data_IF_137233846249
#
_entry.id   IF_137233846249
#
_cell.length_a   1.000
_cell.length_b   1.000
_cell.length_c   1.000
_cell.angle_alpha   90.00
_cell.angle_beta   90.00
_cell.angle_gamma   90.00
#
_symmetry.space_group_name_H-M   'P 1'
#
loop_
_entity.id
_entity.type
_entity.pdbx_description
1 polymer ?
#
# COMPACT_ATOMS: atom_id res chain seq x y z
N UNK A 1 31.75 15.92 -49.43
CA UNK A 1 32.74 16.16 -48.70
C UNK A 1 32.92 17.58 -47.73
N UNK A 2 32.53 18.64 -48.43
CA UNK A 2 32.24 20.04 -47.83
C UNK A 2 31.01 19.90 -47.21
N UNK A 3 29.91 19.31 -47.52
CA UNK A 3 28.47 19.15 -47.04
C UNK A 3 28.76 18.31 -45.25
N UNK A 4 29.77 17.14 -45.42
CA UNK A 4 29.87 16.35 -43.97
C UNK A 4 30.85 17.38 -43.29
N UNK A 5 31.75 18.21 -43.57
CA UNK A 5 32.90 19.13 -42.78
C UNK A 5 31.93 19.86 -42.07
N UNK A 6 30.59 20.73 -42.85
CA UNK A 6 29.79 21.54 -42.29
C UNK A 6 28.61 20.98 -41.35
N UNK A 7 28.19 19.96 -41.52
CA UNK A 7 27.47 19.14 -40.62
C UNK A 7 28.28 18.97 -39.37
N UNK A 8 29.33 18.58 -39.20
CA UNK A 8 30.08 18.34 -38.37
C UNK A 8 30.71 19.82 -38.01
N UNK A 9 30.62 20.74 -38.06
CA UNK A 9 30.83 22.51 -37.79
C UNK A 9 32.53 22.49 -37.34
N UNK A 10 33.34 21.70 -38.46
CA UNK A 10 35.05 21.81 -39.00
C UNK A 10 35.41 21.59 -37.92
N UNK A 11 34.77 20.30 -36.87
CA UNK A 11 35.41 19.31 -35.77
C UNK A 11 36.32 18.29 -36.50
N UNK A 12 37.22 18.55 -37.21
CA UNK A 12 38.35 17.94 -37.77
C UNK A 12 39.67 17.33 -37.17
N UNK A 13 39.92 16.52 -36.62
CA UNK A 13 41.12 15.95 -36.19
C UNK A 13 42.39 14.83 -37.19
N UNK A 14 43.11 15.16 -37.76
CA UNK A 14 44.26 14.35 -38.37
C UNK A 14 44.87 13.12 -37.91
N UNK A 15 44.80 12.06 -37.58
CA UNK A 15 45.24 10.64 -36.93
C UNK A 15 46.26 10.31 -37.90
N UNK A 16 47.68 10.31 -37.68
CA UNK A 16 48.91 8.90 -38.66
C UNK A 16 48.90 8.13 -37.41
N UNK A 17 48.07 6.95 -37.86
CA UNK A 17 48.10 5.38 -36.96
C UNK A 17 49.55 4.83 -37.29
N UNK A 18 50.58 5.44 -37.82
CA UNK A 18 51.89 4.87 -38.62
C UNK A 18 52.83 5.14 -38.07
N UNK A 19 52.63 6.30 -36.70
CA UNK A 19 53.83 6.76 -36.34
C UNK A 19 54.18 5.91 -35.03
N UNK A 20 55.33 5.99 -34.70
CA UNK A 20 56.43 4.76 -33.47
C UNK A 20 56.60 5.77 -32.76
N UNK A 21 56.54 7.09 -33.03
CA UNK A 21 57.04 7.94 -31.08
C UNK A 21 55.62 8.11 -30.85
N UNK A 22 55.99 8.09 -29.63
CA UNK A 22 54.70 7.94 -28.39
C UNK A 22 54.41 9.82 -28.21
N UNK A 23 55.64 10.82 -28.34
CA UNK A 23 55.53 12.14 -28.08
C UNK A 23 54.23 12.39 -28.79
N UNK A 24 54.25 12.24 -29.88
CA UNK A 24 53.54 12.42 -31.72
C UNK A 24 52.53 11.99 -31.07
N UNK A 25 52.04 10.74 -30.87
CA UNK A 25 50.45 9.96 -30.23
C UNK A 25 49.97 10.76 -29.61
N UNK A 26 50.74 10.96 -28.18
CA UNK A 26 50.15 11.87 -27.34
C UNK A 26 49.50 13.18 -27.75
N UNK A 27 50.34 13.81 -28.41
CA UNK A 27 50.15 15.37 -29.04
C UNK A 27 48.82 15.03 -30.33
N UNK A 28 48.58 14.03 -30.71
CA UNK A 28 47.07 14.06 -31.49
C UNK A 28 45.99 13.13 -30.77
N UNK A 29 46.20 12.59 -29.39
CA UNK A 29 45.64 12.27 -28.80
C UNK A 29 44.78 13.38 -28.04
N UNK A 30 45.67 14.32 -27.63
CA UNK A 30 45.47 15.97 -26.92
C UNK A 30 44.51 16.48 -28.00
N UNK A 31 44.42 16.57 -29.02
CA UNK A 31 43.99 17.57 -30.04
C UNK A 31 42.52 16.45 -30.05
N UNK A 32 42.19 15.35 -30.03
CA UNK A 32 41.20 14.79 -30.07
C UNK A 32 40.41 15.49 -28.99
N UNK A 33 40.86 15.22 -27.59
CA UNK A 33 40.65 15.32 -26.44
C UNK A 33 39.51 16.81 -26.89
N UNK A 34 40.80 17.95 -27.07
CA UNK A 34 40.24 19.20 -27.04
C UNK A 34 38.63 19.54 -27.76
N UNK A 35 39.11 18.40 -29.42
CA UNK A 35 37.91 18.86 -30.21
C UNK A 35 36.67 17.93 -28.84
N UNK A 36 36.36 17.02 -28.12
CA UNK A 36 35.52 16.63 -27.17
C UNK A 36 34.80 17.11 -26.60
N UNK A 37 36.10 17.67 -25.76
CA UNK A 37 35.51 19.09 -24.48
C UNK A 37 34.75 19.89 -25.26
N UNK A 38 35.02 20.60 -26.58
CA UNK A 38 34.13 21.50 -27.01
C UNK A 38 33.12 21.36 -27.76
N UNK A 39 32.50 19.94 -27.39
CA UNK A 39 31.50 19.87 -28.05
C UNK A 39 29.96 20.39 -27.22
N UNK A 40 28.91 21.23 -27.84
CA UNK A 40 28.03 21.79 -27.80
C UNK A 40 27.22 20.59 -26.53
N UNK A 41 27.13 18.96 -26.41
CA UNK A 41 26.84 18.93 -25.35
C UNK A 41 27.67 18.44 -24.19
N UNK A 42 28.51 19.57 -24.26
CA UNK A 42 29.06 20.01 -22.17
C UNK A 42 29.27 17.94 -21.94
N UNK A 43 29.87 17.04 -22.65
CA UNK A 43 30.00 15.89 -21.73
C UNK A 43 28.27 15.48 -21.58
N UNK A 44 27.47 15.70 -21.96
CA UNK A 44 26.19 14.68 -22.34
C UNK A 44 26.23 13.68 -23.60
N UNK A 45 25.98 12.52 -23.13
CA UNK A 45 26.11 11.45 -23.76
C UNK A 45 24.63 11.77 -25.00
N UNK A 46 24.87 10.95 -26.59
CA UNK A 46 24.13 11.15 -27.33
C UNK A 46 22.65 10.51 -26.37
N UNK A 47 21.56 10.62 -27.06
CA UNK A 47 20.19 9.57 -26.58
C UNK A 47 19.60 10.24 -27.31
N UNK A 48 19.03 9.10 -27.83
CA UNK A 48 17.90 8.58 -29.00
C UNK A 48 16.66 7.82 -28.25
N UNK A 49 15.61 7.57 -29.03
CA UNK A 49 14.49 6.52 -28.56
C UNK A 49 14.92 5.30 -28.05
N UNK A 50 15.70 5.10 -29.19
CA UNK A 50 16.65 3.38 -29.39
C UNK A 50 17.35 3.25 -27.77
N UNK A 51 17.73 4.74 -27.13
CA UNK A 51 18.56 4.78 -26.15
C UNK A 51 17.80 4.22 -24.86
N UNK A 52 16.28 4.57 -24.97
CA UNK A 52 15.61 4.60 -24.07
C UNK A 52 14.97 3.62 -23.98
N UNK A 53 14.35 3.22 -25.25
CA UNK A 53 13.43 1.87 -24.75
C UNK A 53 14.75 0.56 -24.47
N UNK A 54 15.91 0.57 -25.23
CA UNK A 54 16.84 -0.32 -24.64
C UNK A 54 17.67 -0.15 -22.86
N UNK A 55 17.09 1.05 -22.21
CA UNK A 55 17.28 1.41 -21.14
C UNK A 55 15.62 0.46 -20.71
N UNK A 56 14.60 0.74 -20.92
CA UNK A 56 13.29 0.62 -20.56
C UNK A 56 13.37 -1.32 -20.80
N UNK A 57 13.84 -1.75 -21.41
CA UNK A 57 13.99 -3.18 -21.68
C UNK A 57 14.86 -3.97 -20.70
N UNK A 58 16.03 -3.59 -20.85
CA UNK A 58 17.09 -4.02 -20.04
C UNK A 58 16.31 -3.99 -18.40
N UNK A 59 15.80 -2.97 -17.94
CA UNK A 59 15.09 -3.19 -16.38
C UNK A 59 13.58 -3.69 -16.95
N UNK A 60 13.45 -4.16 -17.64
CA UNK A 60 12.15 -4.88 -17.60
C UNK A 60 12.81 -6.29 -17.30
N UNK A 61 13.96 -6.74 -17.98
CA UNK A 61 14.53 -7.66 -18.11
C UNK A 61 14.96 -8.14 -16.67
N UNK A 62 15.95 -7.31 -16.01
CA UNK A 62 16.29 -7.46 -14.35
C UNK A 62 15.10 -7.85 -13.43
N UNK A 63 13.76 -7.16 -13.72
CA UNK A 63 12.41 -7.48 -13.15
C UNK A 63 12.52 -8.87 -13.32
N UNK A 64 12.08 -9.35 -14.33
CA UNK A 64 11.99 -10.62 -15.31
C UNK A 64 12.24 -11.92 -14.67
N UNK A 65 14.02 -11.39 -14.76
CA UNK A 65 15.15 -12.73 -14.04
C UNK A 65 14.98 -12.40 -12.51
N UNK A 66 14.13 -11.82 -11.86
CA UNK A 66 13.82 -11.39 -10.34
C UNK A 66 12.45 -12.10 -9.99
N UNK A 67 11.33 -12.30 -10.97
CA UNK A 67 10.33 -12.16 -11.08
C UNK A 67 9.93 -13.44 -10.55
N UNK A 68 10.24 -14.74 -10.70
CA UNK A 68 10.46 -15.72 -9.86
C UNK A 68 10.37 -15.76 -7.90
N UNK A 69 11.45 -14.89 -7.83
CA UNK A 69 12.16 -14.79 -6.60
C UNK A 69 11.02 -14.01 -5.68
N UNK A 70 10.85 -12.97 -6.13
CA UNK A 70 9.73 -11.70 -5.84
C UNK A 70 8.14 -12.47 -5.67
N UNK A 71 7.95 -13.55 -6.94
CA UNK A 71 6.60 -13.95 -6.80
C UNK A 71 6.78 -15.09 -5.26
N UNK A 72 7.50 -15.80 -5.41
CA UNK A 72 7.37 -16.73 -4.25
C UNK A 72 7.50 -16.42 -3.27
N UNK A 73 8.25 -15.23 -2.43
CA UNK A 73 8.57 -14.45 -1.44
C UNK A 73 6.83 -13.60 -1.21
N UNK A 74 6.69 -13.30 -2.16
CA UNK A 74 5.08 -12.61 -2.08
C UNK A 74 4.38 -13.53 -1.39
N UNK A 75 4.02 -14.42 -2.28
CA UNK A 75 3.03 -15.33 -2.23
C UNK A 75 3.25 -16.20 -1.12
N UNK A 76 4.38 -16.37 -0.41
CA UNK A 76 4.40 -16.99 1.12
C UNK A 76 4.12 -15.99 2.02
N UNK A 77 4.43 -14.79 1.84
CA UNK A 77 4.27 -13.87 2.66
C UNK A 77 1.88 -13.52 2.33
N UNK A 78 1.83 -13.56 1.25
CA UNK A 78 0.44 -13.84 1.29
C UNK A 78 -0.09 -14.99 2.02
N UNK A 79 0.21 -16.03 1.97
CA UNK A 79 -0.32 -17.03 2.84
C UNK A 79 -0.35 -16.62 4.21
N UNK A 80 0.96 -16.26 4.95
CA UNK A 80 0.95 -16.38 5.98
C UNK A 80 0.02 -15.16 6.71
N UNK A 81 -0.54 -13.93 5.31
CA UNK A 81 -1.68 -12.94 6.11
C UNK A 81 -3.02 -13.58 6.04
N UNK A 82 -2.88 -14.97 4.93
CA UNK A 82 -4.31 -15.24 4.44
C UNK A 82 -4.32 -16.42 6.40
N UNK A 83 -3.61 -16.68 6.66
CA UNK A 83 -3.97 -17.65 8.03
C UNK A 83 -4.17 -17.23 9.32
N UNK A 84 -3.21 -16.13 9.45
CA UNK A 84 -3.58 -14.41 10.65
C UNK A 84 -4.82 -13.92 10.11
N UNK A 85 -5.38 -13.97 9.35
CA UNK A 85 -6.75 -13.42 8.92
C UNK A 85 -8.01 -14.61 9.25
N UNK A 86 -7.65 -15.45 9.50
CA UNK A 86 -8.55 -17.29 9.53
C UNK A 86 -8.13 -16.91 11.40
N UNK A 87 -7.16 -17.39 11.84
CA UNK A 87 -7.02 -17.59 13.37
C UNK A 87 -7.99 -16.35 13.64
N UNK A 88 -7.45 -14.76 13.73
CA UNK A 88 -8.33 -13.95 14.03
C UNK A 88 -9.74 -13.87 13.95
N UNK A 89 -9.86 -14.86 12.95
CA UNK A 89 -11.70 -14.70 12.49
C UNK A 89 -12.22 -15.51 14.02
N UNK A 90 -11.14 -16.92 13.89
CA UNK A 90 -11.77 -17.50 14.99
C UNK A 90 -11.71 -16.97 16.43
N UNK A 91 -11.24 -15.92 17.05
CA UNK A 91 -11.16 -15.13 17.99
C UNK A 91 -12.45 -14.76 18.88
N UNK A 92 -13.26 -15.65 18.99
CA UNK A 92 -14.89 -15.43 19.94
C UNK A 92 -15.00 -14.40 20.80
N UNK A 93 -14.38 -13.94 21.54
CA UNK A 93 -14.98 -13.16 22.38
C UNK A 93 -14.06 -12.09 22.98
N UNK A 94 -12.35 -11.06 22.46
CA UNK A 94 -12.09 -9.97 22.39
C UNK A 94 -12.06 -9.53 21.27
N UNK A 95 -13.23 -8.50 21.03
CA UNK A 95 -12.77 -7.23 19.77
C UNK A 95 -12.15 -6.34 19.91
N UNK A 96 -11.55 -6.08 21.06
CA UNK A 96 -10.50 -4.95 21.02
C UNK A 96 -9.73 -6.04 20.56
N UNK A 97 -9.20 -7.20 21.04
CA UNK A 97 -7.48 -7.75 20.31
C UNK A 97 -7.46 -8.25 19.25
N UNK A 98 -8.86 -8.32 18.93
CA UNK A 98 -9.27 -8.90 17.40
C UNK A 98 -9.54 -7.97 16.30
N UNK A 99 -9.84 -6.00 16.57
CA UNK A 99 -9.14 -5.18 16.02
C UNK A 99 -7.90 -4.73 15.85
N UNK A 100 -7.11 -4.56 16.89
CA UNK A 100 -5.80 -4.48 16.89
C UNK A 100 -4.92 -5.26 15.52
N UNK A 101 -5.06 -6.94 16.27
CA UNK A 101 -4.79 -7.25 15.08
C UNK A 101 -5.16 -7.39 13.79
N UNK A 102 -6.27 -6.92 13.30
CA UNK A 102 -6.72 -6.54 12.21
C UNK A 102 -5.74 -5.34 11.40
N UNK A 103 -5.48 -4.61 12.31
CA UNK A 103 -5.22 -3.22 12.25
C UNK A 103 -3.59 -3.55 11.56
N UNK A 104 -3.21 -4.19 12.29
CA UNK A 104 -1.50 -4.74 12.20
C UNK A 104 -1.65 -5.68 10.87
N UNK A 105 -2.59 -6.27 10.49
CA UNK A 105 -2.36 -7.19 9.28
C UNK A 105 -2.78 -6.07 8.38
N UNK A 106 -4.03 -4.98 8.40
CA UNK A 106 -3.57 -3.97 7.01
C UNK A 106 -2.87 -3.33 6.75
N UNK A 107 -1.80 -3.43 8.09
CA UNK A 107 -0.65 -2.26 7.76
C UNK A 107 0.36 -3.19 7.20
N UNK A 108 0.70 -4.45 7.67
CA UNK A 108 1.59 -4.85 7.12
C UNK A 108 1.16 -5.84 5.35
N UNK A 109 -0.13 -5.98 4.81
CA UNK A 109 -0.48 -5.73 3.51
C UNK A 109 -0.22 -5.11 2.72
N UNK A 110 -0.29 -3.14 3.73
CA UNK A 110 -0.01 -2.38 2.87
C UNK A 110 1.92 -1.78 2.84
N UNK A 111 2.32 -2.14 3.86
CA UNK A 111 3.75 -2.73 3.65
C UNK A 111 4.58 -3.78 2.21
N UNK A 112 3.48 -4.21 2.08
CA UNK A 112 4.06 -5.72 1.21
C UNK A 112 3.62 -4.84 -0.17
N UNK A 113 2.32 -4.10 -0.15
CA UNK A 113 2.27 -3.68 -1.72
C UNK A 113 3.36 -1.98 -1.90
N UNK A 114 3.63 -1.74 -1.22
CA UNK A 114 4.45 -0.64 -0.70
C UNK A 114 6.11 -1.19 -2.09
N UNK A 115 6.37 -2.35 -1.09
CA UNK A 115 7.84 -2.70 -1.33
C UNK A 115 7.73 -3.59 -2.93
N UNK A 116 6.17 -4.45 -3.18
CA UNK A 116 5.79 -4.75 -4.64
C UNK A 116 6.00 -3.66 -5.42
N UNK A 117 5.68 -2.36 -5.24
CA UNK A 117 4.85 -1.74 -6.50
C UNK A 117 6.41 -0.73 -6.65
N UNK A 118 7.32 -0.72 -5.52
CA UNK A 118 8.60 0.08 -5.59
C UNK A 118 9.70 -1.02 -6.33
N UNK A 119 9.29 -2.26 -5.79
CA UNK A 119 10.85 -3.41 -7.11
C UNK A 119 9.81 -3.53 -8.62
N UNK A 120 8.83 -2.85 -9.02
CA UNK A 120 8.02 -3.24 -10.36
C UNK A 120 8.55 -2.36 -11.01
N UNK A 121 9.17 -1.03 -10.45
CA UNK A 121 9.59 0.20 -10.99
C UNK A 121 8.59 1.02 -12.33
N UNK A 122 7.45 0.29 -12.25
CA UNK A 122 6.54 0.66 -13.41
C UNK A 122 6.59 -0.03 -14.49
N UNK A 123 7.48 -1.22 -14.29
CA UNK A 123 7.41 -2.18 -15.80
C UNK A 123 6.34 -2.96 -15.91
N UNK A 124 5.20 -3.10 -14.59
CA UNK A 124 4.21 -3.80 -14.95
C UNK A 124 3.95 -5.30 -14.59
N UNK A 125 5.50 -6.16 -14.74
CA UNK A 125 6.08 -7.14 -14.74
C UNK A 125 5.29 -7.62 -13.36
N UNK A 126 5.11 -7.65 -12.10
CA UNK A 126 4.72 -7.53 -11.20
C UNK A 126 3.19 -7.70 -10.91
N UNK A 127 2.43 -6.98 -11.97
CA UNK A 127 1.04 -6.64 -12.04
C UNK A 127 0.18 -7.51 -11.11
N UNK A 128 -0.06 -8.60 -11.80
CA UNK A 128 -0.25 -9.91 -11.01
C UNK A 128 -0.21 -10.09 -9.48
N UNK A 129 0.68 -10.02 -8.79
CA UNK A 129 0.95 -9.81 -7.75
C UNK A 129 0.70 -8.51 -7.11
N UNK A 130 0.63 -7.79 -7.29
CA UNK A 130 0.60 -6.23 -6.61
C UNK A 130 -1.70 -6.26 -6.94
N UNK A 131 -2.08 -6.92 -7.93
CA UNK A 131 -3.36 -7.49 -7.70
C UNK A 131 -3.93 -8.59 -6.85
N UNK A 132 -3.29 -9.68 -7.10
CA UNK A 132 -3.44 -10.06 -5.22
C UNK A 132 -3.13 -9.46 -3.90
N UNK A 133 -2.15 -8.83 -3.45
CA UNK A 133 -2.13 -8.04 -2.35
C UNK A 133 -3.04 -7.13 -1.97
N UNK A 134 -3.64 -6.15 -3.10
CA UNK A 134 -4.54 -5.36 -3.26
C UNK A 134 -5.87 -6.16 -2.80
N UNK A 135 -6.28 -7.31 -3.38
CA UNK A 135 -7.68 -8.26 -3.01
C UNK A 135 -7.13 -8.33 -1.64
N UNK A 136 -6.10 -8.95 -1.20
CA UNK A 136 -6.13 -9.30 0.25
C UNK A 136 -6.68 -8.13 1.28
N UNK A 137 -5.83 -6.84 0.50
CA UNK A 137 -5.84 -5.63 1.73
C UNK A 137 -6.77 -5.15 1.72
N UNK A 138 -8.17 -5.36 0.65
CA UNK A 138 -9.70 -4.97 0.33
C UNK A 138 -10.37 -6.16 1.60
N UNK A 139 -10.33 -7.32 1.73
CA UNK A 139 -10.24 -8.77 2.18
C UNK A 139 -10.26 -8.01 4.16
N UNK A 140 -9.36 -7.75 4.28
CA UNK A 140 -8.85 -7.48 5.41
C UNK A 140 -9.43 -6.35 6.26
N UNK A 141 -10.09 -5.17 5.19
CA UNK A 141 -10.38 -3.77 5.30
C UNK A 141 -11.82 -4.42 5.43
N UNK A 142 -12.54 -4.85 4.78
CA UNK A 142 -13.80 -5.71 4.76
C UNK A 142 -14.09 -6.19 6.25
N UNK A 143 -13.15 -6.61 6.85
CA UNK A 143 -13.30 -7.49 7.93
C UNK A 143 -13.50 -6.45 9.41
N UNK A 144 -12.56 -6.00 9.07
CA UNK A 144 -12.37 -4.23 9.92
C UNK A 144 -13.76 -3.68 10.25
N UNK A 145 -14.42 -3.23 8.68
CA UNK A 145 -15.70 -2.69 9.34
C UNK A 145 -16.63 -3.40 9.10
N UNK A 146 -16.65 -4.50 9.19
CA UNK A 146 -17.79 -5.93 9.97
C UNK A 146 -17.77 -5.91 11.19
N UNK A 147 -16.57 -5.91 11.74
CA UNK A 147 -15.98 -5.72 13.27
C UNK A 147 -16.46 -4.71 14.16
N UNK A 148 -16.06 -3.28 13.11
CA UNK A 148 -16.68 -1.99 13.69
C UNK A 148 -18.13 -1.68 13.70
N UNK A 149 -18.58 -2.33 12.88
CA UNK A 149 -20.34 -2.45 12.45
C UNK A 149 -20.74 -3.18 13.57
N UNK A 150 -20.69 -4.83 13.99
CA UNK A 150 -20.89 -5.43 14.90
C UNK A 150 -20.87 -4.95 16.32
N UNK A 151 -19.88 -4.11 16.79
CA UNK A 151 -19.58 -3.27 17.53
C UNK A 151 -20.59 -2.45 18.25
N UNK A 152 -21.02 -1.46 16.97
CA UNK A 152 -22.39 -0.75 17.20
C UNK A 152 -23.18 -0.99 17.55
N UNK A 153 -23.68 -2.20 16.64
CA UNK A 153 -24.78 -3.19 16.86
C UNK A 153 -25.31 -3.27 18.49
N UNK A 154 -23.67 -4.15 18.98
CA UNK A 154 -23.76 -4.54 20.57
C UNK A 154 -24.19 -3.59 21.08
N UNK A 155 -23.37 -2.37 21.34
CA UNK A 155 -23.52 -0.96 22.03
C UNK A 155 -25.09 -0.32 22.03
N UNK A 156 -25.91 -0.40 20.61
CA UNK A 156 -26.98 0.00 20.36
C UNK A 156 -28.03 -1.08 21.32
N UNK A 157 -27.96 -2.09 21.29
CA UNK A 157 -28.57 -3.22 21.88
C UNK A 157 -28.75 -2.80 23.35
N UNK A 158 -27.56 -2.84 23.51
CA UNK A 158 -27.32 -2.34 25.40
C UNK A 158 -27.29 -1.14 25.88
N UNK A 159 -27.61 -0.19 25.14
CA UNK A 159 -28.98 1.20 25.29
C UNK A 159 -29.73 0.62 25.35
N UNK A 160 -30.25 0.22 24.24
CA UNK A 160 -32.17 -0.37 23.99
C UNK A 160 -32.80 -1.17 25.30
N UNK A 161 -31.49 -1.68 25.92
CA UNK A 161 -31.79 -2.74 26.96
C UNK A 161 -31.93 -2.07 28.09
N UNK A 162 -30.93 -1.00 28.65
CA UNK A 162 -30.67 -0.28 29.54
C UNK A 162 -31.87 0.74 29.75
N UNK A 163 -32.95 0.81 28.61
CA UNK A 163 -34.08 1.99 28.49
C UNK A 163 -35.25 0.93 28.56
N UNK A 164 -35.50 -0.54 28.19
CA UNK A 164 -36.31 -1.14 28.68
C UNK A 164 -36.27 -1.20 29.68
N UNK A 165 -34.73 -1.41 30.59
CA UNK A 165 -34.84 -1.90 32.08
C UNK A 165 -35.45 -1.04 32.95
N UNK A 166 -35.08 0.56 32.21
CA UNK A 166 -35.54 1.52 33.07
C UNK A 166 -37.01 1.77 33.45
N UNK A 167 -37.72 1.88 31.93
CA UNK A 167 -38.99 1.56 31.55
C UNK A 167 -39.59 0.63 32.37
N UNK A 168 -39.52 -1.12 32.58
CA UNK A 168 -40.09 -1.68 33.67
C UNK A 168 -39.63 -1.48 34.71
N UNK A 169 -38.92 -0.75 35.18
CA UNK A 169 -38.69 -0.33 36.81
C UNK A 169 -39.98 0.70 37.20
N UNK A 170 -39.83 1.83 36.08
CA UNK A 170 -40.92 2.78 36.64
C UNK A 170 -42.46 2.53 36.64
N UNK A 171 -42.77 1.58 35.27
CA UNK A 171 -44.43 0.70 35.44
C UNK A 171 -44.32 -0.05 36.74
N UNK A 172 -43.56 -0.73 37.42
CA UNK A 172 -43.66 -1.01 38.32
C UNK A 172 -43.82 -0.79 39.23
N UNK A 173 -42.84 0.84 39.39
CA UNK A 173 -43.15 1.48 40.88
C UNK A 173 -44.51 2.19 40.71
N UNK A 174 -45.14 2.20 39.62
CA UNK A 174 -46.28 3.04 39.03
C UNK A 174 -47.37 2.10 39.41
N UNK A 175 -47.14 0.75 39.38
CA UNK A 175 -48.20 -0.38 39.83
C UNK A 175 -48.15 -0.44 41.27
N UNK A 176 -47.17 -0.37 41.90
CA UNK A 176 -47.08 -0.25 43.36
C UNK A 176 -47.64 0.93 44.05
N UNK A 177 -47.29 1.91 43.57
CA UNK A 177 -48.25 3.17 43.91
C UNK A 177 -50.18 2.92 44.02
N UNK A 178 -50.01 2.50 42.93
CA UNK A 178 -51.70 2.52 42.38
C UNK A 178 -52.43 1.71 43.64
N UNK A 179 -51.66 0.47 43.48
CA UNK A 179 -52.24 -0.55 44.59
C UNK A 179 -52.27 0.36 45.99
N UNK A 180 -51.05 0.90 46.63
CA UNK A 180 -51.15 1.62 48.05
C UNK A 180 -52.16 2.29 47.74
N UNK A 181 -52.30 3.50 46.78
CA UNK A 181 -53.24 4.42 46.76
C UNK A 181 -54.84 3.75 46.85
N UNK A 182 -54.89 2.56 46.52
CA UNK A 182 -56.56 2.00 46.18
C UNK A 182 -56.56 1.67 47.49
N UNK A 183 -55.99 0.98 48.37
CA UNK A 183 -55.77 0.12 49.50
C UNK A 183 -55.92 1.35 50.50
N UNK A 184 -55.13 2.85 50.87
CA UNK A 184 -55.64 3.67 50.88
C UNK A 184 -56.91 3.86 51.29
N UNK A 185 -57.59 4.65 50.21
CA UNK A 185 -59.16 4.83 49.61
C UNK A 185 -59.76 3.87 50.36
N UNK A 186 -59.94 2.47 50.35
CA UNK A 186 -60.62 1.54 50.97
C UNK A 186 -60.62 1.79 52.40
N UNK A 187 -59.36 1.19 53.03
CA UNK A 187 -59.32 1.95 54.22
C UNK A 187 -59.78 3.06 54.63
N UNK A 188 -60.25 4.38 54.62
CA UNK A 188 -60.48 5.28 54.72
C UNK A 188 -62.34 5.55 54.56
N UNK A 189 -62.91 4.62 53.87
CA UNK A 189 -64.41 4.64 53.53
C UNK A 189 -64.99 3.49 54.50
N UNK A 190 -63.93 2.85 55.55
CA UNK A 190 -64.46 2.24 56.36
C UNK A 190 -64.61 2.59 57.54
N UNK A 191 -63.93 3.88 58.14
CA UNK A 191 -63.76 4.37 58.97
C UNK A 191 -64.77 5.63 59.16
N UNK A 192 -65.43 5.62 57.84
CA UNK A 192 -66.80 6.54 58.18
C UNK A 192 -67.85 5.83 57.95
N UNK A 193 -68.11 4.30 58.51
CA UNK A 193 -69.12 3.87 58.63
C UNK A 193 -69.28 3.68 60.10
#
# INVERSE_FOLDING_TARGET
>A
MKELVDECENRIVLFDNYLADKINKEQQVDKLLDVVNKLKAGGKRYIDTNFKEAKETRQRAKIESQHCIINEKTKQETSLIFQKLEQIQELDNNNEKKMKELLQLKERCSKLLEDTKFKDQGTNVLQNIISAITSQKKIVTKEIENTLKREREKQELAKRNEENRKKKKQTGKDYEWRLKNCQWKKDRNVKKK
#
